data_IF_591461694381
#
_entry.id   IF_591461694381
#
_cell.length_a   1.000
_cell.length_b   1.000
_cell.length_c   1.000
_cell.angle_alpha   90.00
_cell.angle_beta   90.00
_cell.angle_gamma   90.00
#
_symmetry.space_group_name_H-M   'P 1'
#
loop_
_entity.id
_entity.type
_entity.pdbx_description
1 polymer ?
#
# COMPACT_ATOMS: atom_id res chain seq x y z
N UNK A 1 -15.82 -9.78 -7.01
CA UNK A 1 -16.66 -9.55 -5.74
C UNK A 1 -16.19 -8.20 -5.49
N UNK A 2 -16.65 -7.20 -5.04
CA UNK A 2 -16.31 -5.94 -4.73
C UNK A 2 -15.86 -5.98 -3.34
N UNK A 3 -14.59 -5.69 -2.71
CA UNK A 3 -14.16 -5.99 -1.62
C UNK A 3 -15.12 -4.89 -0.24
N UNK A 4 -15.81 -5.63 0.53
CA UNK A 4 -16.67 -5.25 1.65
C UNK A 4 -15.74 -4.56 2.68
N UNK A 5 -16.43 -3.76 3.37
CA UNK A 5 -15.72 -2.95 4.71
C UNK A 5 -15.39 -3.69 5.49
N UNK A 6 -14.29 -3.53 6.15
CA UNK A 6 -14.23 -4.38 7.03
C UNK A 6 -13.34 -3.82 8.12
N UNK A 7 -14.40 -3.83 9.33
CA UNK A 7 -14.00 -3.82 10.96
C UNK A 7 -13.45 -4.30 11.93
N UNK A 8 -11.99 -4.18 12.42
CA UNK A 8 -11.66 -4.88 13.56
C UNK A 8 -11.20 -3.87 14.26
N UNK A 9 -10.32 -4.40 15.83
CA UNK A 9 -9.55 -3.42 16.79
C UNK A 9 -8.12 -3.55 16.53
N UNK A 10 -7.22 -2.98 16.92
CA UNK A 10 -6.30 -2.80 17.61
C UNK A 10 -6.00 -2.54 19.10
N UNK A 11 -6.10 -3.17 20.07
CA UNK A 11 -6.06 -2.38 21.47
C UNK A 11 -7.60 -2.04 21.35
N UNK A 12 -7.02 -0.13 21.95
CA UNK A 12 -8.08 0.33 22.08
C UNK A 12 -8.95 1.23 20.67
N UNK A 13 -7.98 0.92 19.48
CA UNK A 13 -8.56 1.92 18.17
C UNK A 13 -8.99 0.55 18.00
N UNK A 14 -10.28 1.67 16.77
CA UNK A 14 -11.30 0.44 15.72
C UNK A 14 -10.72 1.39 14.66
N UNK A 15 -10.42 0.07 13.38
CA UNK A 15 -9.70 -0.19 12.45
C UNK A 15 -10.82 -0.26 11.30
N UNK A 16 -10.93 0.71 10.58
CA UNK A 16 -11.77 0.08 9.30
C UNK A 16 -10.93 0.35 8.64
N UNK A 17 -10.88 -0.93 7.18
CA UNK A 17 -10.65 -0.86 5.70
C UNK A 17 -11.68 -0.85 5.04
N UNK A 18 -11.51 0.74 4.01
CA UNK A 18 -11.91 0.86 3.06
C UNK A 18 -12.04 0.44 1.73
N UNK A 19 -12.58 -0.18 0.82
CA UNK A 19 -12.32 -0.32 -0.56
C UNK A 19 -12.43 0.92 -0.88
N UNK A 20 -11.17 0.93 -2.13
CA UNK A 20 -11.13 1.82 -3.31
C UNK A 20 -12.33 1.18 -4.24
N UNK A 21 -11.75 0.28 -4.72
CA UNK A 21 -12.08 -0.73 -5.71
C UNK A 21 -10.92 -2.17 -5.91
N UNK A 22 -10.88 -1.89 -7.03
CA UNK A 22 -10.20 -2.90 -7.99
C UNK A 22 -8.98 -2.49 -9.30
N UNK A 23 -8.03 -3.22 -9.33
CA UNK A 23 -7.80 -3.36 -10.53
C UNK A 23 -6.91 -4.58 -11.34
N UNK A 24 -7.27 -4.94 -12.02
CA UNK A 24 -6.97 -6.02 -13.05
C UNK A 24 -5.77 -6.39 -13.95
N UNK A 25 -4.24 -6.57 -13.16
CA UNK A 25 -3.09 -6.77 -13.99
C UNK A 25 -3.30 -7.66 -15.31
N UNK A 26 -2.73 -7.74 -16.12
CA UNK A 26 -2.49 -8.67 -17.52
C UNK A 26 -1.19 -8.43 -17.45
N UNK A 27 -0.97 -10.29 -17.79
CA UNK A 27 0.17 -10.69 -17.34
C UNK A 27 1.06 -10.69 -15.96
N UNK A 28 0.27 -10.93 -15.09
CA UNK A 28 0.46 -10.68 -13.68
C UNK A 28 1.70 -10.96 -13.51
N UNK A 29 2.28 -12.09 -14.03
CA UNK A 29 3.97 -12.61 -13.88
C UNK A 29 4.81 -11.50 -14.20
N UNK A 30 4.93 -11.33 -15.01
CA UNK A 30 5.83 -10.32 -15.57
C UNK A 30 5.84 -8.56 -14.84
N UNK A 31 4.39 -8.27 -14.04
CA UNK A 31 4.31 -7.46 -13.53
C UNK A 31 4.57 -7.85 -12.13
N UNK A 32 4.61 -8.71 -11.67
CA UNK A 32 5.16 -9.04 -9.97
C UNK A 32 6.29 -9.57 -9.72
N UNK A 33 6.93 -10.33 -10.63
CA UNK A 33 8.26 -11.20 -10.41
C UNK A 33 9.23 -10.84 -11.94
N UNK A 34 9.17 -9.34 -12.23
CA UNK A 34 10.13 -9.04 -13.39
C UNK A 34 11.39 -9.32 -13.44
N UNK A 35 12.11 -9.79 -12.67
CA UNK A 35 13.18 -9.98 -12.11
C UNK A 35 13.34 -11.88 -12.29
N UNK A 36 12.32 -12.71 -11.53
CA UNK A 36 12.75 -14.05 -11.21
C UNK A 36 12.70 -15.15 -12.86
N UNK A 37 13.22 -16.00 -13.10
CA UNK A 37 13.19 -16.68 -13.87
C UNK A 37 11.88 -17.62 -14.11
N UNK A 38 11.47 -17.51 -15.33
CA UNK A 38 10.13 -17.93 -15.75
C UNK A 38 9.68 -19.57 -15.51
N UNK A 39 11.10 -19.89 -15.22
CA UNK A 39 10.73 -21.54 -14.54
C UNK A 39 10.47 -21.98 -13.52
N UNK A 40 11.19 -20.83 -12.54
CA UNK A 40 10.71 -20.29 -11.05
C UNK A 40 9.67 -20.04 -10.52
N UNK A 41 8.87 -18.76 -11.67
CA UNK A 41 7.81 -18.59 -10.95
C UNK A 41 6.62 -19.52 -11.62
N UNK A 42 6.85 -20.61 -12.83
CA UNK A 42 5.86 -21.42 -13.08
C UNK A 42 6.06 -22.57 -11.85
N UNK A 43 6.96 -22.98 -11.27
CA UNK A 43 7.06 -23.80 -10.13
C UNK A 43 6.24 -23.19 -9.33
N UNK A 44 6.56 -21.87 -8.61
CA UNK A 44 6.29 -21.40 -7.70
C UNK A 44 4.25 -21.33 -7.47
N UNK A 45 4.12 -20.67 -8.75
CA UNK A 45 2.65 -20.40 -9.06
C UNK A 45 1.82 -22.03 -8.61
N UNK A 46 2.43 -23.19 -9.68
CA UNK A 46 1.91 -24.98 -9.79
C UNK A 46 1.79 -25.05 -7.74
N UNK A 47 2.78 -24.81 -7.18
CA UNK A 47 3.08 -24.92 -5.54
C UNK A 47 1.60 -24.51 -5.25
N UNK A 48 1.03 -23.32 -5.17
CA UNK A 48 -0.10 -22.91 -5.22
C UNK A 48 -1.47 -23.05 -6.08
N UNK A 49 -1.58 -24.22 -6.64
CA UNK A 49 -2.19 -24.46 -7.67
C UNK A 49 -3.07 -23.28 -8.50
N UNK A 50 -2.08 -22.53 -8.86
CA UNK A 50 -2.28 -21.75 -9.93
C UNK A 50 -1.72 -22.60 -11.08
N UNK A 51 -2.27 -22.22 -12.76
CA UNK A 51 -2.19 -22.75 -13.35
C UNK A 51 -1.54 -21.61 -14.49
N UNK A 52 -0.22 -21.63 -14.75
CA UNK A 52 0.77 -20.62 -15.61
C UNK A 52 0.20 -20.00 -16.60
N UNK A 53 -0.38 -21.07 -17.67
CA UNK A 53 -0.86 -21.08 -18.61
C UNK A 53 -2.28 -20.21 -18.91
N UNK A 54 -2.46 -20.22 -17.58
CA UNK A 54 -3.92 -19.67 -17.63
C UNK A 54 -4.13 -18.79 -16.70
N UNK A 55 -3.10 -18.17 -15.96
CA UNK A 55 -3.27 -17.37 -14.97
C UNK A 55 -2.65 -15.94 -16.18
N UNK A 56 -3.66 -15.28 -16.90
CA UNK A 56 -3.63 -14.02 -17.90
C UNK A 56 -3.84 -13.01 -17.07
N UNK A 57 -4.67 -13.49 -15.74
CA UNK A 57 -4.84 -11.88 -15.29
C UNK A 57 -4.94 -12.22 -13.46
N UNK A 58 -4.36 -10.78 -13.04
CA UNK A 58 -4.63 -10.78 -11.37
C UNK A 58 -5.47 -9.49 -11.03
N UNK A 59 -6.59 -10.11 -10.56
CA UNK A 59 -7.45 -8.48 -9.53
C UNK A 59 -7.00 -8.10 -7.96
N UNK A 60 -6.14 -7.46 -8.06
CA UNK A 60 -5.70 -6.71 -7.24
C UNK A 60 -6.87 -5.67 -6.37
N UNK A 61 -7.14 -5.53 -4.68
CA UNK A 61 -8.07 -4.86 -4.43
C UNK A 61 -6.98 -3.81 -4.16
N UNK A 62 -7.58 -2.51 -3.62
CA UNK A 62 -7.14 -1.64 -3.57
C UNK A 62 -8.18 -0.73 -2.11
N UNK A 63 -6.95 -1.15 -0.89
CA UNK A 63 -7.79 -0.66 0.47
C UNK A 63 -6.80 0.39 0.88
N UNK A 64 -8.03 1.49 1.80
CA UNK A 64 -7.47 2.10 2.40
C UNK A 64 -7.57 1.72 3.78
N UNK A 65 -7.04 1.70 5.09
CA UNK A 65 -6.99 1.97 6.21
C UNK A 65 -7.23 3.31 6.96
N UNK A 66 -8.77 3.47 7.71
CA UNK A 66 -8.93 4.47 8.65
C UNK A 66 -8.51 3.95 10.28
N UNK A 67 -7.84 4.95 10.62
CA UNK A 67 -7.31 4.19 12.51
C UNK A 67 -8.04 5.45 13.26
N UNK A 68 -9.32 4.88 14.06
CA UNK A 68 -9.62 5.42 14.64
C UNK A 68 -9.12 5.38 16.35
N UNK A 69 -8.37 6.67 16.64
CA UNK A 69 -7.67 6.61 17.85
C UNK A 69 -8.86 7.21 19.14
N UNK A 70 -9.64 7.28 18.90
CA UNK A 70 -10.14 8.12 20.04
C UNK A 70 -10.05 9.47 20.40
N UNK A 71 -8.81 10.15 20.06
CA UNK A 71 -8.22 11.77 19.82
C UNK A 71 -8.37 11.63 18.35
N UNK A 72 -7.80 11.32 17.55
CA UNK A 72 -7.51 11.42 16.10
C UNK A 72 -7.78 10.19 15.21
N UNK A 73 -8.46 10.50 14.22
CA UNK A 73 -8.86 9.77 12.79
C UNK A 73 -7.86 9.79 11.67
N UNK A 74 -7.01 8.83 11.47
CA UNK A 74 -5.94 8.87 10.77
C UNK A 74 -6.39 7.97 9.95
N UNK A 75 -6.54 8.20 8.30
CA UNK A 75 -6.84 7.82 7.15
C UNK A 75 -5.30 7.05 6.20
N UNK A 76 -4.84 6.05 5.86
CA UNK A 76 -4.12 5.43 5.45
C UNK A 76 -3.84 5.38 3.79
N UNK A 77 -3.46 6.36 3.04
CA UNK A 77 -3.72 6.19 1.68
C UNK A 77 -4.98 6.54 1.27
N UNK A 78 -5.22 7.08 -0.07
CA UNK A 78 -6.65 7.78 -0.69
C UNK A 78 -6.78 7.32 -1.37
N UNK A 79 -6.36 5.58 -2.22
CA UNK A 79 -7.01 5.11 -3.31
C UNK A 79 -6.58 5.69 -4.75
N UNK A 80 -7.06 5.01 -5.33
CA UNK A 80 -6.64 5.50 -6.93
C UNK A 80 -7.95 6.26 -8.03
N UNK A 81 -8.64 6.92 -7.33
CA UNK A 81 -9.43 7.94 -7.91
C UNK A 81 -9.58 7.41 -8.97
N UNK A 82 -9.86 7.72 -10.38
CA UNK A 82 -10.16 7.56 -11.40
C UNK A 82 -9.01 6.85 -12.32
N UNK A 83 -8.10 5.80 -11.78
CA UNK A 83 -7.35 4.93 -12.61
C UNK A 83 -7.60 4.16 -13.18
N UNK A 84 -8.89 3.26 -12.78
CA UNK A 84 -10.25 2.53 -13.31
C UNK A 84 -11.43 2.34 -13.83
N UNK A 85 -12.41 2.22 -14.54
CA UNK A 85 -13.19 2.12 -13.94
C UNK A 85 -13.88 1.11 -13.19
N UNK A 86 -13.29 0.68 -12.83
CA UNK A 86 -13.47 -0.36 -10.81
C UNK A 86 -12.87 0.49 -9.68
N UNK A 87 -12.24 1.45 -9.78
CA UNK A 87 -11.70 2.40 -8.67
C UNK A 87 -12.54 3.60 -8.18
N UNK A 88 -12.11 4.42 -7.33
CA UNK A 88 -12.72 5.74 -6.91
C UNK A 88 -13.98 5.53 -6.37
N UNK A 89 -13.96 4.80 -5.22
CA UNK A 89 -15.16 4.14 -4.56
C UNK A 89 -14.59 4.33 -2.94
N UNK A 90 -13.71 4.95 -2.88
CA UNK A 90 -13.13 5.23 -1.43
C UNK A 90 -13.86 6.51 -0.66
N UNK A 91 -14.49 7.24 -1.20
CA UNK A 91 -15.15 8.44 -0.92
C UNK A 91 -17.20 7.96 -0.55
N UNK A 92 -17.70 7.13 -1.36
CA UNK A 92 -18.44 6.52 -1.17
C UNK A 92 -18.42 5.59 -0.07
N UNK A 93 -17.60 4.66 -0.30
CA UNK A 93 -17.80 3.30 0.90
C UNK A 93 -17.21 4.04 2.19
N UNK A 94 -16.27 5.27 2.72
CA UNK A 94 -16.20 6.05 3.97
C UNK A 94 -17.72 6.35 4.30
N UNK A 95 -18.59 7.06 3.49
CA UNK A 95 -19.74 7.49 4.21
C UNK A 95 -20.44 5.96 4.52
N UNK A 96 -20.36 5.14 3.05
CA UNK A 96 -21.09 3.86 3.76
C UNK A 96 -20.81 3.41 5.06
N UNK A 97 -19.46 3.62 5.53
CA UNK A 97 -18.75 3.34 6.61
C UNK A 97 -19.11 4.09 7.51
N UNK A 98 -20.32 5.21 8.03
CA UNK A 98 -20.04 6.52 8.81
C UNK A 98 -18.96 6.97 8.96
N UNK A 99 -18.33 7.41 8.34
CA UNK A 99 -17.31 7.90 7.92
C UNK A 99 -17.02 9.36 7.18
N UNK A 100 -17.49 10.82 7.58
CA UNK A 100 -17.21 11.41 6.88
C UNK A 100 -16.01 12.25 6.32
N UNK A 101 -15.64 12.43 4.67
CA UNK A 101 -14.32 13.00 4.76
C UNK A 101 -13.73 14.23 5.49
N UNK A 102 -14.26 14.66 5.80
CA UNK A 102 -14.43 15.97 6.80
C UNK A 102 -13.96 16.02 8.18
N UNK A 103 -13.87 14.23 8.72
CA UNK A 103 -14.00 14.04 10.10
C UNK A 103 -12.56 13.05 9.94
N UNK A 104 -11.76 13.53 9.09
CA UNK A 104 -10.25 12.68 8.72
C UNK A 104 -9.68 13.69 8.88
N UNK A 105 -8.93 13.29 10.39
CA UNK A 105 -7.99 14.75 11.03
C UNK A 105 -6.12 14.81 10.04
N UNK A 106 -5.99 13.45 10.05
CA UNK A 106 -4.45 12.95 9.09
C UNK A 106 -4.84 12.38 8.46
N UNK A 107 -4.22 12.33 6.81
CA UNK A 107 -4.11 11.21 5.93
C UNK A 107 -2.39 11.31 5.51
N UNK A 108 -2.17 9.88 5.96
CA UNK A 108 -0.78 9.35 5.31
C UNK A 108 -0.76 8.63 4.24
N UNK A 109 -0.13 9.29 3.84
CA UNK A 109 0.38 8.79 1.96
C UNK A 109 1.67 7.79 1.81
N UNK A 110 1.84 6.61 2.19
CA UNK A 110 2.23 5.83 2.08
C UNK A 110 3.83 5.98 0.82
N UNK A 111 3.08 6.13 -0.23
CA UNK A 111 4.39 6.97 -1.12
C UNK A 111 3.40 7.05 -2.20
N UNK A 112 4.28 7.93 -3.56
CA UNK A 112 3.42 8.51 -4.83
C UNK A 112 2.83 8.28 -5.66
N UNK A 113 2.71 6.95 -5.60
CA UNK A 113 1.73 5.83 -6.83
C UNK A 113 0.65 5.94 -6.71
N UNK A 114 -0.21 6.21 -8.01
CA UNK A 114 -1.67 6.33 -8.48
C UNK A 114 -2.54 5.36 -7.43
N UNK A 115 -2.70 4.78 -6.84
CA UNK A 115 -3.27 3.67 -6.10
C UNK A 115 -3.26 4.15 -4.81
N UNK A 116 -2.56 5.29 -4.24
CA UNK A 116 -2.43 5.79 -2.90
C UNK A 116 -2.23 6.75 -2.56
N UNK A 117 -2.31 7.91 -4.02
CA UNK A 117 -2.61 9.14 -3.62
C UNK A 117 -3.61 9.93 -4.52
N UNK A 118 -4.49 8.90 -5.62
CA UNK A 118 -4.98 9.16 -6.24
C UNK A 118 -6.42 9.74 -6.37
N UNK A 119 -6.60 9.32 -4.74
CA UNK A 119 -8.04 9.89 -4.25
C UNK A 119 -7.78 11.54 -3.07
N UNK A 120 -6.48 12.17 -3.35
CA UNK A 120 -6.43 13.15 -2.59
C UNK A 120 -6.90 14.53 -3.03
N UNK A 121 -6.94 14.28 -4.88
CA UNK A 121 -8.30 15.73 -5.26
C UNK A 121 -8.99 15.37 -5.87
N UNK A 122 -10.42 15.80 -5.68
CA UNK A 122 -11.88 15.36 -5.89
C UNK A 122 -11.65 15.57 -7.74
N UNK A 123 -12.89 14.80 -8.39
CA UNK A 123 -12.75 15.62 -10.28
C UNK A 123 -13.10 16.78 -10.15
N UNK A 124 -13.49 17.98 -9.30
CA UNK A 124 -13.68 19.17 -9.36
C UNK A 124 -12.46 20.02 -8.61
N UNK A 125 -11.53 19.44 -8.74
CA UNK A 125 -10.34 19.90 -8.28
C UNK A 125 -9.69 20.65 -6.55
N UNK A 126 -10.93 19.91 -5.68
CA UNK A 126 -10.52 20.46 -4.20
C UNK A 126 -9.89 19.03 -3.59
N UNK A 127 -9.55 19.24 -2.65
CA UNK A 127 -8.87 18.41 -1.44
C UNK A 127 -10.27 17.52 -1.25
N UNK A 128 -9.98 16.24 -0.89
CA UNK A 128 -10.97 15.60 -0.90
C UNK A 128 -11.23 14.97 0.35
N UNK A 129 -10.33 15.38 1.47
CA UNK A 129 -10.00 15.65 2.96
C UNK A 129 -9.65 17.14 3.22
N UNK A 130 -10.65 18.08 3.31
CA UNK A 130 -10.26 19.25 3.55
C UNK A 130 -9.79 19.90 4.72
N UNK A 131 -10.07 18.91 5.90
CA UNK A 131 -9.51 19.42 7.14
C UNK A 131 -8.24 18.82 7.40
N UNK A 132 -7.81 17.87 6.77
CA UNK A 132 -6.69 16.93 6.89
C UNK A 132 -5.44 18.07 6.96
N UNK A 133 -4.71 17.22 8.13
CA UNK A 133 -2.87 17.78 7.88
C UNK A 133 -3.07 16.03 7.08
N UNK A 134 -1.94 16.32 6.16
CA UNK A 134 -0.98 15.32 5.40
C UNK A 134 0.54 14.84 5.96
N UNK A 135 0.91 13.33 6.16
CA UNK A 135 1.78 13.20 6.18
C UNK A 135 2.19 12.27 4.99
N UNK A 136 4.31 12.55 4.86
CA UNK A 136 4.57 11.83 3.46
C UNK A 136 6.21 12.09 3.97
N UNK A 137 6.65 10.89 3.51
CA UNK A 137 8.75 11.14 3.61
C UNK A 137 8.69 12.10 2.74
N UNK A 138 9.73 12.42 3.37
CA UNK A 138 9.95 13.93 2.77
C UNK A 138 10.99 13.36 1.28
N UNK A 139 12.14 12.48 1.26
CA UNK A 139 12.19 11.73 -0.33
C UNK A 139 11.18 11.34 -1.13
N UNK A 140 9.97 10.85 -0.61
CA UNK A 140 8.91 10.54 -1.32
C UNK A 140 8.67 11.97 -2.37
N UNK A 141 8.11 12.98 -1.84
CA UNK A 141 7.91 14.14 -1.99
C UNK A 141 8.29 14.80 -2.94
N UNK A 142 9.72 14.87 -2.54
CA UNK A 142 10.87 15.30 -3.50
C UNK A 142 11.18 14.93 -5.03
N UNK A 143 10.98 13.30 -4.61
CA UNK A 143 10.90 12.40 -5.98
C UNK A 143 9.83 12.76 -6.80
N UNK A 144 8.75 12.65 -6.25
CA UNK A 144 7.34 12.72 -7.42
C UNK A 144 7.11 14.32 -7.59
N UNK A 145 7.52 15.19 -6.90
CA UNK A 145 7.24 16.53 -7.16
C UNK A 145 8.25 17.35 -8.40
N UNK A 146 9.56 16.42 -8.36
CA UNK A 146 10.66 16.96 -9.29
C UNK A 146 10.89 16.78 -10.61
N UNK A 147 9.73 16.00 -11.32
CA UNK A 147 9.53 15.17 -13.01
C UNK A 147 10.70 14.15 -12.74
N UNK A 148 10.56 12.50 -11.72
CA UNK A 148 11.61 11.72 -12.30
C UNK A 148 11.28 11.04 -13.50
N UNK A 149 12.87 10.86 -13.40
CA UNK A 149 12.93 9.40 -15.07
C UNK A 149 12.56 8.16 -14.47
N UNK A 150 11.41 7.73 -15.04
CA UNK A 150 11.17 6.25 -14.71
C UNK A 150 11.00 5.67 -15.40
N UNK A 151 12.00 6.24 -16.83
CA UNK A 151 12.50 4.95 -18.39
C UNK A 151 13.07 3.74 -17.60
N UNK A 152 13.59 3.73 -16.61
CA UNK A 152 14.07 2.26 -16.04
C UNK A 152 13.42 1.35 -15.88
N UNK A 153 11.88 1.72 -15.39
CA UNK A 153 11.06 1.08 -14.81
C UNK A 153 10.81 -0.11 -16.32
N UNK A 154 10.81 -1.63 -16.16
CA UNK A 154 10.25 -1.85 -17.55
C UNK A 154 8.71 -2.66 -17.54
N UNK A 155 8.43 -1.45 -17.62
CA UNK A 155 6.50 -1.29 -17.65
C UNK A 155 6.72 -0.81 -19.34
N UNK A 156 5.47 -0.92 -19.67
CA UNK A 156 4.12 0.23 -20.88
C UNK A 156 4.62 2.03 -20.54
N UNK A 157 5.27 2.52 -21.77
CA UNK A 157 5.27 4.08 -21.14
C UNK A 157 3.71 4.68 -20.89
N UNK A 158 2.58 4.36 -21.12
CA UNK A 158 1.22 4.63 -20.57
C UNK A 158 1.41 4.42 -19.28
N UNK A 159 1.60 3.27 -18.46
CA UNK A 159 1.79 3.00 -17.30
C UNK A 159 2.58 4.59 -16.41
N UNK A 160 4.13 4.76 -17.02
CA UNK A 160 5.16 5.38 -16.31
C UNK A 160 4.25 6.67 -16.39
N UNK A 161 4.07 7.27 -17.69
CA UNK A 161 2.88 8.30 -17.53
C UNK A 161 1.73 8.61 -16.97
N UNK A 162 1.09 7.66 -16.64
CA UNK A 162 0.09 7.46 -15.32
C UNK A 162 0.28 7.33 -13.79
N UNK A 163 1.61 6.82 -13.57
CA UNK A 163 2.12 7.37 -12.23
C UNK A 163 2.44 8.95 -12.61
N UNK A 164 3.11 9.25 -13.11
CA UNK A 164 3.55 10.95 -13.26
C UNK A 164 2.52 12.05 -13.48
N UNK A 165 1.30 11.24 -13.75
CA UNK A 165 0.20 11.93 -14.44
C UNK A 165 -0.72 12.42 -12.30
N UNK A 166 -0.90 10.95 -12.13
CA UNK A 166 -1.35 10.76 -10.57
C UNK A 166 -0.51 12.22 -9.15
N UNK A 167 1.26 11.93 -9.92
CA UNK A 167 1.55 12.20 -8.91
C UNK A 167 1.52 13.35 -9.18
N UNK A 168 1.25 14.34 -10.29
CA UNK A 168 1.58 15.84 -10.68
C UNK A 168 0.21 16.53 -10.51
N UNK A 169 -0.87 15.35 -10.53
CA UNK A 169 -2.31 15.86 -10.20
C UNK A 169 -2.87 15.75 -8.72
N UNK A 170 -2.29 15.13 -7.79
CA UNK A 170 -2.16 14.77 -6.29
C UNK A 170 -1.74 15.30 -5.49
N UNK A 171 -0.59 15.77 -5.84
CA UNK A 171 0.60 15.95 -4.54
C UNK A 171 0.89 17.62 -4.47
N UNK A 172 0.99 18.47 -5.55
CA UNK A 172 0.80 19.99 -5.22
C UNK A 172 -0.28 20.79 -4.52
N UNK A 173 -1.34 20.25 -4.66
CA UNK A 173 -2.34 20.54 -4.00
C UNK A 173 -2.36 20.37 -2.50
N UNK A 174 -1.62 19.72 -1.93
CA UNK A 174 -1.19 19.48 -0.54
C UNK A 174 -0.28 20.21 -0.16
N UNK A 175 0.56 21.19 -0.68
CA UNK A 175 1.46 21.87 -0.51
C UNK A 175 1.35 22.69 0.47
N UNK A 176 2.05 22.73 1.75
CA UNK A 176 1.65 24.04 2.98
C UNK A 176 0.63 23.44 3.71
N UNK A 177 0.27 22.09 3.37
CA UNK A 177 -0.92 21.36 4.44
C UNK A 177 -0.12 19.58 4.82
N UNK A 178 1.16 19.13 3.89
CA UNK A 178 2.08 18.16 3.87
C UNK A 178 3.05 18.35 5.02
N UNK A 179 3.12 17.88 6.18
CA UNK A 179 4.26 17.65 6.84
C UNK A 179 5.02 16.41 5.98
N UNK A 180 6.92 16.71 6.54
CA UNK A 180 7.92 16.11 5.48
C UNK A 180 8.53 15.52 6.20
N UNK A 181 8.17 14.12 6.62
CA UNK A 181 9.28 13.11 7.39
C UNK A 181 10.32 12.44 6.88
N UNK A 182 11.89 12.60 7.90
CA UNK A 182 13.21 12.38 7.69
C UNK A 182 13.69 11.19 8.30
N UNK A 183 12.77 11.19 9.69
CA UNK A 183 13.41 9.81 10.29
C UNK A 183 11.74 9.06 10.66
N UNK A 184 12.26 7.73 10.82
CA UNK A 184 11.22 7.02 11.77
C UNK A 184 10.73 7.67 12.92
N UNK A 185 9.45 8.00 12.72
CA UNK A 185 8.54 8.56 14.06
C UNK A 185 7.10 8.44 14.28
N UNK A 186 6.38 8.96 15.82
CA UNK A 186 5.40 8.83 16.28
C UNK A 186 4.31 10.00 15.32
N UNK A 187 3.79 9.68 14.62
CA UNK A 187 2.58 10.97 13.80
C UNK A 187 1.94 11.37 14.63
N UNK A 188 0.80 10.37 15.15
CA UNK A 188 0.16 10.27 16.38
C UNK A 188 0.65 9.71 17.72
N UNK A 189 0.31 9.62 18.95
CA UNK A 189 -0.18 8.09 19.95
C UNK A 189 -0.48 7.21 19.69
N UNK A 190 0.31 6.17 19.43
CA UNK A 190 -0.10 4.59 18.87
C UNK A 190 0.44 4.19 17.37
N UNK A 191 0.54 5.60 16.76
CA UNK A 191 0.47 5.28 15.17
C UNK A 191 1.96 5.68 14.70
N UNK A 192 3.09 4.80 14.44
CA UNK A 192 4.52 5.28 13.88
C UNK A 192 4.69 5.21 12.42
N UNK A 193 4.95 6.29 12.08
CA UNK A 193 6.04 5.70 10.47
C UNK A 193 7.16 4.85 10.69
N UNK A 194 6.87 3.93 9.99
CA UNK A 194 8.50 2.67 9.59
C UNK A 194 9.26 3.12 8.28
N UNK A 195 10.48 3.51 7.94
CA UNK A 195 10.76 4.01 6.52
C UNK A 195 10.69 2.37 6.05
N UNK A 196 10.33 2.17 4.91
CA UNK A 196 10.41 1.47 3.99
C UNK A 196 10.76 1.66 2.32
N UNK A 197 12.28 2.18 2.29
CA UNK A 197 12.20 2.10 0.48
C UNK A 197 12.92 1.64 0.35
N UNK A 198 12.40 1.49 -1.34
CA UNK A 198 12.66 0.50 -2.12
C UNK A 198 11.52 0.26 -3.44
N UNK A 199 10.32 0.24 -2.94
CA UNK A 199 9.18 0.45 -3.88
C UNK A 199 9.39 1.52 -4.64
N UNK A 200 8.97 2.70 -3.57
CA UNK A 200 9.70 3.74 -4.22
C UNK A 200 10.76 4.35 -3.38
N UNK A 201 11.77 5.97 -3.43
CA UNK A 201 12.71 5.95 -2.45
C UNK A 201 12.20 6.50 -0.84
N UNK A 202 10.41 6.82 -0.55
CA UNK A 202 10.34 7.38 -0.03
C UNK A 202 9.30 6.26 0.45
N UNK A 203 9.19 5.27 0.15
CA UNK A 203 7.86 4.64 0.71
C UNK A 203 8.24 4.21 2.22
N UNK A 204 7.03 3.74 2.77
CA UNK A 204 6.83 3.85 4.20
C UNK A 204 5.90 2.76 4.59
N UNK A 205 6.05 2.04 5.62
CA UNK A 205 5.03 1.34 6.73
C UNK A 205 4.86 2.01 7.84
N UNK A 206 3.84 1.28 8.15
CA UNK A 206 2.71 1.64 9.38
C UNK A 206 3.35 0.54 10.81
N UNK A 207 3.80 0.75 11.76
CA UNK A 207 3.08 0.83 13.18
C UNK A 207 2.14 0.94 14.26
N UNK A 208 0.60 0.42 13.84
CA UNK A 208 0.00 0.59 15.08
C UNK A 208 -0.82 -0.25 16.24
N UNK A 209 -0.63 0.37 17.54
CA UNK A 209 -0.03 -0.22 18.41
C UNK A 209 -1.29 0.44 19.74
N UNK A 210 -2.00 -0.61 20.20
CA UNK A 210 -2.70 0.19 22.10
C UNK A 210 -2.88 -0.77 22.89
N UNK A 211 -2.78 -0.78 23.81
CA UNK A 211 -3.10 -1.57 24.48
C UNK A 211 -2.18 -3.02 24.51
N UNK A 212 -1.07 -3.08 24.01
CA UNK A 212 -0.57 -4.32 23.82
C UNK A 212 -0.43 -5.36 22.71
N UNK A 213 -1.76 -4.45 21.84
CA UNK A 213 -1.87 -5.23 20.83
C UNK A 213 -1.12 -4.22 19.76
N UNK A 214 -0.64 -5.09 18.53
CA UNK A 214 -0.06 -4.64 17.46
C UNK A 214 -0.78 -5.14 15.85
N UNK A 215 -0.32 -3.74 15.14
CA UNK A 215 -0.85 -4.19 13.52
C UNK A 215 0.41 -3.63 12.67
N UNK A 216 1.34 -4.51 11.49
CA UNK A 216 2.16 -3.69 11.00
C UNK A 216 1.43 -3.55 9.94
N UNK A 217 1.67 -2.57 8.89
CA UNK A 217 0.76 -2.03 7.38
C UNK A 217 1.91 -2.05 6.79
N UNK A 218 2.25 -3.23 6.10
CA UNK A 218 3.31 -3.06 4.80
C UNK A 218 3.28 -2.67 3.55
N UNK A 219 2.18 -2.17 3.67
CA UNK A 219 1.69 -1.60 2.26
C UNK A 219 2.19 -2.31 1.24
N UNK A 220 3.05 -1.74 0.32
CA UNK A 220 3.81 -2.03 -0.99
C UNK A 220 5.18 -2.59 -0.55
N UNK A 221 5.33 -2.79 0.62
CA UNK A 221 6.49 -3.74 0.60
C UNK A 221 6.49 -5.33 -0.10
N UNK A 222 5.35 -5.52 -0.11
CA UNK A 222 4.97 -7.14 -0.72
C UNK A 222 3.79 -6.74 -1.38
N UNK A 223 3.89 -6.77 -2.76
CA UNK A 223 2.75 -7.03 -3.85
C UNK A 223 1.52 -8.10 -3.78
N UNK A 224 2.24 -9.33 -4.08
CA UNK A 224 1.79 -10.55 -4.04
C UNK A 224 2.54 -11.58 -3.04
N UNK A 225 1.56 -12.77 -2.57
CA UNK A 225 1.72 -13.51 -1.49
C UNK A 225 3.34 -14.08 -1.54
N UNK A 226 3.85 -14.52 -3.19
CA UNK A 226 4.98 -15.37 -3.30
C UNK A 226 5.95 -14.56 -3.02
N UNK A 227 6.32 -12.69 -2.83
CA UNK A 227 6.85 -12.21 -2.53
C UNK A 227 7.46 -12.28 -1.26
N UNK A 228 6.75 -12.99 0.08
CA UNK A 228 7.11 -13.42 1.14
C UNK A 228 7.98 -14.69 1.12
N UNK A 229 7.45 -15.68 -0.08
CA UNK A 229 8.59 -16.89 -0.03
C UNK A 229 9.53 -16.65 -0.87
N UNK A 230 9.84 -15.73 -1.92
CA UNK A 230 10.65 -15.52 -3.13
C UNK A 230 10.79 -14.20 -2.62
N UNK A 231 11.58 -13.73 -1.24
CA UNK A 231 11.47 -12.11 -1.05
C UNK A 231 12.56 -11.39 -1.96
N UNK A 232 13.27 -12.25 -2.57
CA UNK A 232 14.29 -11.88 -3.55
C UNK A 232 13.82 -11.28 -5.30
N UNK A 233 12.44 -11.93 -5.11
CA UNK A 233 11.64 -10.85 -6.26
C UNK A 233 10.79 -9.86 -6.80
N UNK A 234 11.02 -9.42 -7.32
CA UNK A 234 10.72 -7.80 -7.53
C UNK A 234 9.76 -7.32 -8.50
N UNK A 235 9.13 -6.68 -8.10
CA UNK A 235 7.93 -5.86 -9.37
C UNK A 235 8.25 -4.82 -10.74
N UNK A 236 8.06 -4.87 -11.45
CA UNK A 236 8.32 -4.31 -12.54
C UNK A 236 8.40 -2.74 -12.56
N UNK A 237 7.16 -2.42 -10.72
CA UNK A 237 7.24 -1.09 -10.65
C UNK A 237 7.85 -1.00 -9.00
N UNK A 238 9.07 -1.41 -8.96
CA UNK A 238 9.66 -1.30 -7.86
C UNK A 238 11.17 -0.73 -8.57
N UNK A 239 11.40 0.72 -8.01
CA UNK A 239 12.37 1.80 -8.47
C UNK A 239 13.52 1.50 -8.10
N UNK A 240 13.44 0.79 -6.63
CA UNK A 240 15.17 0.38 -6.45
C UNK A 240 14.88 -1.19 -5.91
N UNK A 241 15.15 -2.03 -6.43
CA UNK A 241 15.11 -3.37 -6.32
C UNK A 241 16.01 -4.07 -5.19
N UNK A 242 17.61 -3.72 -5.66
CA UNK A 242 17.66 -3.96 -4.27
C UNK A 242 17.66 -3.81 -2.77
N UNK A 243 17.10 -2.37 -2.67
CA UNK A 243 16.50 -2.17 -1.42
C UNK A 243 14.92 -2.16 -1.53
N UNK A 244 14.02 -2.74 -1.91
CA UNK A 244 13.12 -3.42 -1.76
C UNK A 244 13.11 -4.48 -1.41
N UNK A 245 14.28 -5.67 -1.88
CA UNK A 245 14.79 -6.81 -1.08
C UNK A 245 15.17 -6.39 0.44
N UNK A 246 15.75 -5.71 0.70
CA UNK A 246 16.48 -5.23 2.43
C UNK A 246 15.44 -4.58 2.85
N UNK A 247 14.85 -4.21 2.35
CA UNK A 247 13.29 -3.67 3.36
C UNK A 247 12.47 -4.41 3.30
N UNK A 248 12.30 -5.72 2.45
CA UNK A 248 11.23 -7.08 2.59
C UNK A 248 11.61 -7.63 3.88
N UNK A 249 12.49 -7.76 3.65
CA UNK A 249 13.58 -8.88 4.51
C UNK A 249 13.50 -8.39 6.42
N UNK A 250 13.96 -7.10 6.42
CA UNK A 250 13.85 -6.48 7.40
C UNK A 250 12.45 -6.58 8.11
N UNK A 251 11.30 -6.09 7.32
CA UNK A 251 9.72 -5.79 7.88
C UNK A 251 9.00 -7.05 7.65
N UNK A 252 9.30 -8.32 6.84
CA UNK A 252 8.77 -9.60 7.55
C UNK A 252 9.65 -10.30 8.67
N UNK A 253 10.67 -10.53 8.91
CA UNK A 253 11.72 -10.72 10.05
C UNK A 253 11.04 -10.14 11.08
N UNK A 254 10.60 -9.14 10.91
CA UNK A 254 10.29 -7.66 12.09
C UNK A 254 8.63 -8.68 12.31
N UNK A 255 7.69 -8.85 11.35
CA UNK A 255 6.83 -8.89 11.24
C UNK A 255 6.28 -10.71 12.19
N UNK A 256 7.33 -11.36 11.86
CA UNK A 256 7.00 -12.95 12.14
C UNK A 256 7.84 -12.57 13.59
N UNK A 257 9.14 -12.20 14.13
CA UNK A 257 9.28 -11.87 14.96
C UNK A 257 8.80 -11.26 16.30
N UNK A 258 7.82 -10.65 15.85
CA UNK A 258 6.82 -9.43 16.70
C UNK A 258 5.67 -10.61 16.93
N UNK A 259 5.38 -11.55 15.82
CA UNK A 259 4.11 -12.23 15.40
C UNK A 259 2.91 -11.23 15.67
N UNK A 260 3.35 -9.80 15.18
CA UNK A 260 2.18 -8.66 14.57
C UNK A 260 0.90 -9.46 14.01
N UNK A 261 -0.01 -8.73 14.38
CA UNK A 261 -1.01 -8.71 13.17
C UNK A 261 -0.65 -7.83 11.52
N UNK A 262 -0.85 -8.77 10.38
CA UNK A 262 -0.29 -7.49 9.70
C UNK A 262 -1.09 -7.80 8.47
N UNK A 263 -1.26 -6.19 7.76
CA UNK A 263 -1.96 -5.79 6.74
C UNK A 263 -1.21 -6.00 5.59
N UNK A 264 -1.51 -6.27 4.16
CA UNK A 264 -0.99 -5.94 3.10
C UNK A 264 -1.81 -5.73 2.47
N UNK A 265 -1.50 -4.16 1.04
CA UNK A 265 -2.24 -3.70 0.53
C UNK A 265 -3.08 -4.44 -0.42
N UNK A 266 -2.48 -4.74 -1.48
CA UNK A 266 -2.48 -5.77 -2.63
C UNK A 266 -3.28 -7.03 -2.22
N UNK A 267 -3.20 -7.64 -1.30
CA UNK A 267 -3.50 -9.30 -0.97
C UNK A 267 -5.11 -9.08 -0.70
N UNK A 268 -5.56 -10.20 -1.19
CA UNK A 268 -6.64 -10.53 -0.81
C UNK A 268 -7.99 -9.63 0.08
N UNK A 269 -8.48 -9.14 -0.04
CA UNK A 269 -9.42 -8.66 1.33
C UNK A 269 -9.49 -9.69 2.15
N UNK A 270 -9.57 -9.19 3.33
CA UNK A 270 -8.97 -7.84 3.93
C UNK A 270 -7.98 -7.99 3.99
N UNK A 271 -7.10 -8.37 3.80
CA UNK A 271 -5.55 -8.67 3.30
C UNK A 271 -4.71 -8.25 4.37
N UNK A 272 -5.19 -8.77 5.54
CA UNK A 272 -5.23 -9.12 7.18
C UNK A 272 -4.80 -10.57 7.32
N UNK A 273 -3.79 -10.89 8.28
CA UNK A 273 -3.23 -12.15 8.81
C UNK A 273 -1.90 -11.94 9.23
N UNK A 274 -0.73 -13.54 9.48
CA UNK A 274 0.13 -12.89 10.13
C UNK A 274 1.48 -13.13 9.09
N UNK A 275 2.37 -12.88 9.41
CA UNK A 275 3.68 -13.55 8.57
C UNK A 275 4.40 -14.43 8.78
N UNK A 276 4.69 -15.90 8.82
CA UNK A 276 4.95 -16.89 9.75
C UNK A 276 6.97 -17.26 9.01
N UNK A 277 7.70 -17.07 9.68
CA UNK A 277 9.11 -17.55 9.11
C UNK A 277 9.05 -18.93 8.77
N UNK A 278 9.50 -19.24 7.47
CA UNK A 278 9.86 -21.07 6.96
C UNK A 278 11.58 -20.91 6.54
N UNK A 279 12.27 -21.58 7.51
CA UNK A 279 13.53 -21.71 6.87
C UNK A 279 14.56 -20.75 7.05
N UNK A 280 14.38 -19.98 5.61
CA UNK A 280 14.87 -18.93 4.91
C UNK A 280 14.31 -17.88 4.27
N UNK A 281 12.72 -17.93 4.18
CA UNK A 281 11.65 -17.44 3.97
C UNK A 281 10.86 -16.99 5.02
N UNK A 282 9.32 -16.26 4.08
CA UNK A 282 8.22 -16.47 5.12
C UNK A 282 6.93 -16.99 4.05
N UNK A 283 5.84 -17.09 4.92
CA UNK A 283 4.50 -17.64 4.59
C UNK A 283 3.41 -16.79 4.77
N UNK A 284 2.82 -16.31 4.10
CA UNK A 284 1.17 -15.54 4.55
C UNK A 284 0.39 -16.70 4.92
N UNK A 285 -0.24 -16.35 6.62
CA UNK A 285 -1.27 -17.01 7.14
C UNK A 285 -2.06 -15.80 7.26
N UNK A 286 -3.51 -15.72 6.26
CA UNK A 286 -4.31 -15.11 6.35
C UNK A 286 -5.39 -15.10 7.63
N UNK A 287 -5.77 -14.20 7.62
CA UNK A 287 -6.66 -14.36 9.51
C UNK A 287 -7.89 -14.49 8.72
N UNK A 288 -8.59 -15.89 8.73
CA UNK A 288 -9.80 -16.09 9.23
C UNK A 288 -11.04 -15.52 9.92
#
# INVERSE_FOLDING_TARGET
>A
MSASIHRFSVGKFTCTIVPDGTFAYEHPAAVFFANAPADAVDAALRAHAIDPAAWHHYVSPYPSLVVDTGTARVLVDTGAGNLAPTTGQLLPNLRAAGIEPESIDIVVITHGHADHNGGNVTADGKLAFPRASFVMWRAEWEFWTEEPDLSSLPVPDFIRQALLASAAHNLPPLAGRVELLVEECEIVPGIHAIAAPGHTPGHMALSISSAGEQLLHLVDTVLHPLHMEHPEWVSAVDLLPEQTVATRHRLLARAAGEKALVMVYHFPAPGLGHVVAQDCAWSWQAQT
#
